data_IF_907070407452
#
_entry.id   IF_907070407452
#
_cell.length_a   1.000
_cell.length_b   1.000
_cell.length_c   1.000
_cell.angle_alpha   90.00
_cell.angle_beta   90.00
_cell.angle_gamma   90.00
#
_symmetry.space_group_name_H-M   'P 1'
#
loop_
_entity.id
_entity.type
_entity.pdbx_description
1 polymer ?
#
# COMPACT_ATOMS: atom_id res chain seq x y z
N UNK A 1 38.52 -59.41 -34.82
CA UNK A 1 37.57 -58.01 -35.24
C UNK A 1 37.27 -57.66 -33.79
N UNK A 2 37.86 -56.41 -33.15
CA UNK A 2 38.12 -55.82 -31.42
C UNK A 2 37.53 -54.78 -31.98
N UNK A 3 35.88 -54.56 -31.47
CA UNK A 3 35.31 -53.53 -31.86
C UNK A 3 35.64 -52.35 -30.01
N UNK A 4 36.17 -51.19 -30.30
CA UNK A 4 36.82 -50.38 -29.14
C UNK A 4 35.67 -49.69 -28.88
N UNK A 5 34.71 -50.19 -28.10
CA UNK A 5 34.31 -48.73 -27.69
C UNK A 5 34.68 -47.38 -26.96
N UNK A 6 33.95 -46.59 -27.47
CA UNK A 6 34.85 -45.19 -27.43
C UNK A 6 33.37 -44.77 -25.88
N UNK A 7 34.17 -44.83 -24.93
CA UNK A 7 33.64 -44.06 -23.48
C UNK A 7 33.85 -42.48 -23.86
N UNK A 8 32.83 -41.59 -24.07
CA UNK A 8 32.68 -40.09 -23.90
C UNK A 8 32.33 -40.08 -22.37
N UNK A 9 32.95 -39.29 -21.95
CA UNK A 9 32.86 -39.21 -20.50
C UNK A 9 32.74 -37.38 -20.76
N UNK A 10 31.03 -36.36 -20.47
CA UNK A 10 30.34 -35.68 -20.66
C UNK A 10 30.78 -35.03 -19.07
N UNK A 11 31.97 -34.47 -19.00
CA UNK A 11 31.81 -33.57 -18.24
C UNK A 11 31.02 -32.31 -17.49
N UNK A 12 30.25 -32.50 -16.38
CA UNK A 12 29.05 -31.91 -16.28
C UNK A 12 30.07 -31.12 -15.23
N UNK A 13 30.51 -29.44 -16.00
CA UNK A 13 30.90 -28.64 -15.05
C UNK A 13 29.79 -27.82 -14.58
N UNK A 14 29.85 -28.73 -13.03
CA UNK A 14 28.75 -27.78 -11.94
C UNK A 14 29.00 -25.94 -12.34
N UNK A 15 28.52 -25.03 -12.62
CA UNK A 15 28.55 -23.38 -12.43
C UNK A 15 28.10 -23.50 -11.27
N UNK A 16 28.81 -23.18 -10.06
CA UNK A 16 28.95 -22.77 -8.43
C UNK A 16 28.29 -20.86 -8.87
N UNK A 17 27.38 -20.83 -8.63
CA UNK A 17 26.79 -19.11 -8.35
C UNK A 17 27.31 -18.88 -7.26
N UNK A 18 27.91 -18.23 -7.34
CA UNK A 18 28.23 -17.40 -5.27
C UNK A 18 27.19 -17.03 -5.09
N UNK A 19 26.43 -17.56 -4.34
CA UNK A 19 25.36 -17.57 -3.22
C UNK A 19 25.87 -16.00 -2.03
N UNK A 20 25.82 -15.15 -2.68
CA UNK A 20 25.89 -13.91 -1.90
C UNK A 20 24.14 -13.93 -1.06
N UNK A 21 24.17 -14.54 -0.46
CA UNK A 21 23.33 -14.43 0.38
C UNK A 21 23.34 -12.94 1.23
N UNK A 22 23.25 -12.11 1.08
CA UNK A 22 22.66 -10.67 1.52
C UNK A 22 22.06 -10.94 2.44
N UNK A 23 22.46 -11.08 4.02
CA UNK A 23 21.69 -11.06 5.21
C UNK A 23 20.52 -10.61 5.34
N UNK A 24 19.46 -10.61 4.72
CA UNK A 24 18.21 -9.91 4.45
C UNK A 24 17.57 -10.14 6.22
N UNK A 25 17.76 -8.67 7.21
CA UNK A 25 17.55 -8.97 8.41
C UNK A 25 16.19 -8.72 8.17
N UNK A 26 15.81 -9.55 9.40
CA UNK A 26 13.86 -9.76 9.51
C UNK A 26 13.29 -8.65 9.41
N UNK A 27 13.24 -7.24 9.40
CA UNK A 27 12.77 -6.16 8.91
C UNK A 27 12.11 -6.16 7.51
N UNK A 28 13.12 -7.07 6.74
CA UNK A 28 12.10 -7.24 5.74
C UNK A 28 10.52 -8.04 5.41
N UNK A 29 10.20 -8.33 6.82
CA UNK A 29 8.69 -9.33 6.26
C UNK A 29 7.73 -8.66 7.09
N UNK A 30 8.02 -7.43 7.15
CA UNK A 30 7.11 -6.18 8.11
C UNK A 30 6.57 -5.27 6.77
N UNK A 31 5.25 -4.73 6.57
CA UNK A 31 4.55 -3.54 6.27
C UNK A 31 4.78 -2.56 6.99
N UNK A 32 5.85 -1.58 6.36
CA UNK A 32 5.81 -0.27 7.13
C UNK A 32 5.22 0.67 6.16
N UNK A 33 4.75 2.19 6.68
CA UNK A 33 3.56 2.48 6.32
C UNK A 33 4.55 4.19 6.30
N UNK A 34 4.63 4.67 5.41
CA UNK A 34 4.80 6.43 5.27
C UNK A 34 3.50 7.37 5.33
N UNK A 35 3.34 8.21 5.97
CA UNK A 35 2.32 9.00 6.10
C UNK A 35 1.96 9.65 4.80
N UNK A 36 0.29 9.23 4.67
CA UNK A 36 -0.16 9.74 3.37
C UNK A 36 -0.11 10.94 3.14
N UNK A 37 -0.57 11.72 3.73
CA UNK A 37 -0.68 13.34 3.74
C UNK A 37 0.41 14.22 4.57
N UNK A 38 0.35 15.45 4.50
CA UNK A 38 1.23 16.37 5.46
C UNK A 38 0.03 17.10 6.14
N UNK A 39 -0.41 16.67 7.41
CA UNK A 39 -1.71 17.58 8.46
C UNK A 39 -0.93 16.94 9.75
N UNK A 40 -2.50 17.23 10.33
CA UNK A 40 -2.60 16.82 11.88
C UNK A 40 -3.80 15.38 11.46
N UNK A 41 -3.47 14.79 12.71
CA UNK A 41 -4.63 13.71 12.85
C UNK A 41 -5.98 14.50 13.29
N UNK A 42 -6.81 14.54 13.01
CA UNK A 42 -7.88 15.18 13.48
C UNK A 42 -9.00 14.26 14.05
N UNK A 43 -9.18 12.99 13.55
CA UNK A 43 -9.71 11.50 13.95
C UNK A 43 -9.12 10.62 14.11
N UNK A 44 -8.61 9.68 15.20
CA UNK A 44 -7.78 8.79 15.24
C UNK A 44 -8.60 7.57 14.96
N UNK A 45 -8.11 6.25 14.48
CA UNK A 45 -8.88 5.12 14.36
C UNK A 45 -9.57 4.26 15.71
N UNK A 46 -10.71 4.23 15.69
CA UNK A 46 -11.17 3.45 16.74
C UNK A 46 -12.73 3.95 17.14
N UNK A 47 -13.15 4.01 18.12
CA UNK A 47 -13.96 4.77 18.82
C UNK A 47 -13.92 6.04 19.00
N UNK A 48 -15.10 6.84 18.63
CA UNK A 48 -14.72 8.40 18.56
C UNK A 48 -16.52 8.23 19.17
N UNK A 49 -16.71 8.27 20.56
CA UNK A 49 -18.03 8.59 21.14
C UNK A 49 -18.91 6.80 20.62
N UNK A 50 -20.37 7.26 20.14
CA UNK A 50 -20.77 6.14 20.01
C UNK A 50 -20.49 5.43 18.41
N UNK A 51 -19.68 6.27 17.49
CA UNK A 51 -19.58 6.12 16.37
C UNK A 51 -17.94 5.13 16.39
N UNK A 52 -17.89 4.25 15.13
CA UNK A 52 -16.82 3.37 14.92
C UNK A 52 -16.15 4.00 13.67
N UNK A 53 -14.87 4.47 13.95
CA UNK A 53 -13.97 5.03 12.65
C UNK A 53 -12.84 4.34 12.05
N UNK A 54 -13.01 3.86 10.88
CA UNK A 54 -12.03 2.38 10.82
C UNK A 54 -10.79 2.81 9.62
N UNK A 55 -10.33 4.13 10.18
CA UNK A 55 -9.42 4.87 9.75
C UNK A 55 -9.19 5.92 10.58
N UNK A 56 -8.08 6.59 10.42
CA UNK A 56 -7.40 8.08 10.55
C UNK A 56 -7.77 9.13 9.49
N UNK A 57 -8.39 9.95 10.27
CA UNK A 57 -8.50 11.73 9.25
C UNK A 57 -7.63 12.56 9.39
N UNK A 58 -7.11 12.83 8.53
CA UNK A 58 -5.58 13.92 8.07
C UNK A 58 -6.14 15.01 7.92
N UNK A 59 -6.56 16.04 8.87
CA UNK A 59 -6.81 17.04 8.58
C UNK A 59 -5.74 18.41 8.50
N UNK A 60 -6.05 19.45 8.50
CA UNK A 60 -5.04 21.06 8.69
C UNK A 60 -4.25 20.39 7.51
N UNK A 61 -4.04 20.27 6.62
CA UNK A 61 -3.19 19.54 5.31
C UNK A 61 -3.01 20.81 4.98
N UNK A 62 -1.32 20.60 4.92
CA UNK A 62 -0.27 21.83 4.62
C UNK A 62 0.00 21.47 3.00
N UNK A 63 -0.39 20.28 1.86
CA UNK A 63 -0.63 20.14 1.07
C UNK A 63 -2.34 18.92 0.57
N UNK A 64 -2.23 19.66 -0.55
CA UNK A 64 -3.43 18.57 -1.08
C UNK A 64 -2.52 17.17 -1.68
N UNK A 65 -1.73 16.98 -1.56
CA UNK A 65 -0.80 16.07 -2.04
C UNK A 65 -1.40 14.18 -1.32
N UNK A 66 -1.63 13.50 -2.01
CA UNK A 66 -1.80 12.57 -1.10
C UNK A 66 -0.92 11.47 -2.06
N UNK A 67 -0.51 10.84 -1.13
CA UNK A 67 0.66 9.83 -1.76
C UNK A 67 0.72 8.33 -1.20
N UNK A 68 0.96 7.50 -2.01
CA UNK A 68 1.30 5.76 -1.61
C UNK A 68 1.93 5.89 -0.15
N UNK A 69 1.22 5.34 0.87
CA UNK A 69 1.77 5.28 2.08
C UNK A 69 3.11 3.49 1.85
N UNK A 70 2.86 2.92 1.18
CA UNK A 70 4.14 1.64 0.93
C UNK A 70 3.69 1.66 -0.85
N UNK A 71 4.90 0.58 -1.20
CA UNK A 71 4.82 0.05 -2.26
C UNK A 71 3.81 -0.95 -2.52
N UNK A 72 2.96 -0.51 -3.65
CA UNK A 72 1.49 -1.70 -3.72
C UNK A 72 1.01 -1.62 -5.67
N UNK A 73 0.22 -2.27 -5.51
CA UNK A 73 -0.96 -1.82 -6.73
C UNK A 73 -1.79 -1.51 -6.63
N UNK A 74 -2.64 -0.33 -7.35
CA UNK A 74 -3.72 0.19 -7.36
C UNK A 74 -4.68 -0.98 -7.70
N UNK A 75 -5.96 -1.31 -7.08
CA UNK A 75 -6.91 -2.13 -7.21
C UNK A 75 -8.25 -1.00 -7.54
N UNK A 76 -8.28 -0.13 -6.75
CA UNK A 76 -9.51 0.76 -6.84
C UNK A 76 -9.12 2.02 -6.99
N UNK A 77 -9.96 3.06 -8.24
CA UNK A 77 -9.57 4.38 -8.15
C UNK A 77 -10.79 4.96 -8.68
N UNK A 78 -11.19 6.10 -8.12
CA UNK A 78 -12.36 6.94 -8.38
C UNK A 78 -13.62 7.17 -7.42
N UNK A 79 -14.73 6.62 -7.88
CA UNK A 79 -16.02 6.81 -7.08
C UNK A 79 -16.28 5.05 -7.39
N UNK A 80 -16.72 4.17 -6.38
CA UNK A 80 -16.60 3.03 -6.59
C UNK A 80 -18.23 2.43 -5.88
N UNK A 81 -19.06 1.82 -5.86
CA UNK A 81 -20.38 0.85 -5.67
C UNK A 81 -19.58 0.19 -4.42
N UNK A 82 -20.36 0.77 -3.36
CA UNK A 82 -20.28 0.35 -1.49
C UNK A 82 -19.47 0.92 -1.30
N UNK A 83 -19.16 2.31 -1.88
CA UNK A 83 -17.91 2.89 -1.23
C UNK A 83 -18.87 4.80 -1.22
N UNK A 84 -20.18 5.25 -0.79
CA UNK A 84 -20.55 6.21 -1.59
C UNK A 84 -20.30 6.95 -0.35
N UNK A 85 -20.41 7.15 0.84
CA UNK A 85 -20.06 7.35 2.39
C UNK A 85 -18.42 7.95 1.76
N UNK A 86 -17.84 7.37 1.24
CA UNK A 86 -16.14 7.75 0.82
C UNK A 86 -15.85 8.76 -0.21
N UNK A 87 -16.93 8.87 -0.87
CA UNK A 87 -16.69 10.13 -2.31
C UNK A 87 -15.88 9.23 -3.25
N UNK A 88 -14.96 10.05 -3.98
CA UNK A 88 -13.88 9.26 -4.40
C UNK A 88 -12.76 8.55 -3.77
N UNK A 89 -11.85 7.65 -4.29
CA UNK A 89 -11.07 7.02 -3.52
C UNK A 89 -10.30 6.14 -4.46
N UNK A 90 -9.08 5.91 -3.94
CA UNK A 90 -7.86 5.14 -4.09
C UNK A 90 -7.36 4.24 -3.43
N UNK A 91 -7.59 2.45 -3.92
CA UNK A 91 -7.10 1.37 -2.77
C UNK A 91 -5.90 0.88 -3.62
N UNK A 92 -4.82 0.69 -2.81
CA UNK A 92 -3.50 0.07 -3.15
C UNK A 92 -3.19 -1.17 -2.15
N UNK A 93 -3.50 -2.46 -3.03
CA UNK A 93 -2.65 -3.84 -2.25
C UNK A 93 -1.63 -3.90 -2.20
N UNK A 94 -1.46 -3.69 -0.87
CA UNK A 94 0.33 -4.27 -0.72
C UNK A 94 0.64 -6.14 -0.33
N UNK A 95 1.74 -6.11 -0.04
CA UNK A 95 2.80 -7.53 -0.16
C UNK A 95 1.79 -7.73 1.51
N UNK A 96 1.97 -9.35 1.77
CA UNK A 96 0.93 -10.05 2.91
C UNK A 96 -0.23 -9.83 3.52
N UNK A 97 -1.00 -9.63 1.86
CA UNK A 97 -2.60 -9.40 2.28
C UNK A 97 -3.06 -8.25 2.79
N UNK A 98 -2.24 -6.64 3.05
CA UNK A 98 -2.59 -6.03 3.21
C UNK A 98 -2.87 -4.86 2.00
N UNK A 99 -3.96 -4.17 2.58
CA UNK A 99 -4.67 -2.52 1.44
C UNK A 99 -4.58 -1.15 2.30
N UNK A 100 -4.02 -0.46 1.21
CA UNK A 100 -4.54 0.93 2.04
C UNK A 100 -5.50 1.61 1.43
N UNK A 101 -6.37 2.49 2.02
CA UNK A 101 -7.47 2.71 1.48
C UNK A 101 -7.39 4.51 1.68
N UNK A 102 -7.37 5.35 0.71
CA UNK A 102 -7.35 6.95 0.65
C UNK A 102 -8.77 7.45 0.38
N UNK A 103 -9.61 8.15 0.92
CA UNK A 103 -10.85 8.83 0.75
C UNK A 103 -10.97 10.37 0.51
N UNK A 104 -12.40 10.77 0.20
CA UNK A 104 -12.71 11.77 -0.13
C UNK A 104 -11.44 12.82 -0.99
N UNK A 105 -11.31 11.83 -1.65
CA UNK A 105 -10.11 12.72 -2.43
C UNK A 105 -11.41 13.75 -4.33
N UNK A 106 -10.74 14.56 -4.42
CA UNK A 106 -11.13 15.79 -5.24
C UNK A 106 -10.68 14.72 -6.36
N UNK A 107 -9.57 14.39 -6.38
CA UNK A 107 -9.47 13.59 -7.50
C UNK A 107 -8.35 12.47 -7.54
N UNK A 108 -8.34 11.02 -8.22
CA UNK A 108 -7.57 10.03 -8.26
C UNK A 108 -6.47 10.52 -9.54
N UNK A 109 -5.45 10.54 -9.79
CA UNK A 109 -4.16 10.41 -10.01
C UNK A 109 -3.63 9.46 -10.85
N UNK A 110 -4.57 7.92 -10.30
CA UNK A 110 -3.85 6.70 -10.24
C UNK A 110 -4.75 5.55 -11.06
N UNK A 111 -4.93 4.73 -11.57
CA UNK A 111 -6.11 3.71 -12.42
C UNK A 111 -5.21 2.42 -11.67
N UNK A 112 -6.62 1.68 -11.78
CA UNK A 112 -6.38 0.19 -11.51
C UNK A 112 -5.37 -0.46 -12.21
N UNK A 113 -4.32 -1.59 -11.43
CA UNK A 113 -3.26 -2.17 -12.28
C UNK A 113 -2.11 -1.36 -12.26
N UNK A 114 -1.91 0.17 -11.82
CA UNK A 114 -0.87 0.70 -11.61
C UNK A 114 0.17 0.21 -10.61
N UNK A 115 1.42 0.10 -10.89
CA UNK A 115 2.21 0.17 -9.67
C UNK A 115 2.32 1.17 -9.24
N UNK A 116 2.64 1.76 -7.78
CA UNK A 116 2.72 2.49 -6.90
C UNK A 116 4.00 2.32 -6.16
N UNK A 117 4.64 3.21 -5.80
CA UNK A 117 5.80 3.32 -4.92
C UNK A 117 5.44 4.27 -3.48
N UNK A 118 6.55 3.81 -2.66
CA UNK A 118 6.10 4.62 -1.24
C UNK A 118 6.24 5.71 -1.96
N UNK A 119 5.73 6.92 -1.15
CA UNK A 119 5.99 8.25 -1.25
C UNK A 119 5.37 9.08 -3.34
N UNK A 120 4.75 8.01 -4.13
CA UNK A 120 4.38 8.02 -5.22
C UNK A 120 2.94 9.37 -5.22
N UNK A 121 3.25 10.03 -5.75
CA UNK A 121 1.31 11.10 -5.63
C UNK A 121 0.50 10.15 -6.57
N UNK A 122 -0.64 9.79 -5.57
CA UNK A 122 -2.02 9.00 -6.09
C UNK A 122 -3.28 9.57 -6.18
N UNK A 123 -3.43 10.65 -5.68
CA UNK A 123 -4.79 11.98 -5.28
C UNK A 123 -4.29 12.81 -4.64
N UNK A 124 -5.15 13.90 -4.98
CA UNK A 124 -5.14 15.57 -4.70
C UNK A 124 -6.59 14.86 -3.52
N UNK A 125 -6.48 15.57 -2.32
CA UNK A 125 -6.98 15.35 -0.92
C UNK A 125 -8.59 16.30 -1.35
N UNK A 126 -9.27 16.19 -1.12
CA UNK A 126 -10.72 16.92 -1.14
C UNK A 126 -11.92 16.69 0.36
N UNK A 127 -13.06 16.75 -0.26
CA UNK A 127 -14.29 16.81 0.23
C UNK A 127 -15.71 16.37 -0.07
N UNK A 128 -15.15 14.64 -1.23
CA UNK A 128 -16.19 14.27 -1.63
C UNK A 128 -16.44 13.37 -0.55
N UNK A 129 -18.02 12.48 -1.28
CA UNK A 129 -18.84 11.80 0.15
C UNK A 129 -19.23 12.40 0.85
N UNK A 130 -19.31 11.65 2.11
CA UNK A 130 -19.79 11.84 3.57
C UNK A 130 -18.65 13.06 4.12
N UNK A 131 -18.48 14.11 3.77
CA UNK A 131 -17.31 15.10 4.36
C UNK A 131 -17.60 16.40 4.64
N UNK A 132 -17.58 16.84 6.12
CA UNK A 132 -17.81 18.41 6.42
C UNK A 132 -16.49 19.18 6.33
N UNK A 133 -15.54 18.68 5.71
CA UNK A 133 -14.32 19.86 4.99
C UNK A 133 -13.06 18.95 4.67
N UNK A 134 -12.35 19.52 4.35
CA UNK A 134 -11.31 19.01 3.19
C UNK A 134 -9.92 18.22 4.18
N UNK A 135 -10.09 16.91 4.14
CA UNK A 135 -9.25 15.97 4.62
C UNK A 135 -9.14 14.75 3.99
N UNK A 136 -7.50 14.01 4.21
CA UNK A 136 -7.74 12.80 3.78
C UNK A 136 -8.64 11.35 5.17
N UNK A 137 -9.07 10.93 4.50
CA UNK A 137 -9.73 9.69 5.62
C UNK A 137 -8.66 8.53 4.61
N UNK A 138 -7.51 8.00 5.76
CA UNK A 138 -7.03 7.17 5.20
C UNK A 138 -7.20 5.54 6.29
N UNK A 139 -7.01 4.23 5.56
CA UNK A 139 -7.57 2.99 6.30
C UNK A 139 -5.92 1.91 5.94
N UNK A 140 -6.18 1.43 6.74
CA UNK A 140 -5.17 -0.28 6.92
C UNK A 140 -6.54 -1.12 6.83
N UNK A 141 -6.34 -2.10 5.70
CA UNK A 141 -6.65 -3.64 5.99
C UNK A 141 -5.60 -4.12 5.95
N UNK A 142 -6.27 -5.57 6.50
CA UNK A 142 -5.91 -6.95 6.61
C UNK A 142 -6.75 -8.05 6.60
N UNK A 143 -6.61 -8.45 5.24
CA UNK A 143 -7.51 -9.86 5.02
C UNK A 143 -9.24 -8.83 5.04
N UNK A 144 -9.18 -7.56 4.36
CA UNK A 144 -10.94 -6.80 4.53
C UNK A 144 -10.98 -6.58 5.78
N UNK A 145 -10.31 -6.62 7.16
CA UNK A 145 -10.39 -6.07 8.22
C UNK A 145 -9.54 -5.29 8.64
N UNK A 146 -10.44 -4.01 9.11
CA UNK A 146 -9.80 -2.24 9.20
C UNK A 146 -8.64 -2.79 10.37
N UNK A 147 -7.66 -1.82 10.64
CA UNK A 147 -6.72 -1.88 11.23
C UNK A 147 -6.43 -0.56 11.93
N UNK A 148 -5.97 0.03 13.15
CA UNK A 148 -5.04 1.21 13.48
C UNK A 148 -3.82 1.32 12.56
N UNK A 149 -4.02 2.16 11.67
CA UNK A 149 -2.81 2.36 10.79
C UNK A 149 -1.69 2.74 11.26
N UNK A 150 -1.66 3.49 12.53
CA UNK A 150 -0.73 4.00 13.42
C UNK A 150 0.13 2.83 13.96
N UNK A 151 -0.24 1.51 14.14
CA UNK A 151 1.20 0.26 14.60
C UNK A 151 2.06 -0.10 12.87
N UNK A 152 1.53 0.53 11.84
CA UNK A 152 2.48 0.43 11.10
C UNK A 152 3.60 1.39 10.43
N UNK A 153 3.01 2.90 10.76
CA UNK A 153 3.24 4.39 10.74
C UNK A 153 5.12 4.10 10.99
N UNK A 154 5.65 4.77 9.87
CA UNK A 154 6.96 5.04 10.19
C UNK A 154 7.64 6.66 9.95
N UNK A 155 8.17 7.53 10.66
CA UNK A 155 8.59 8.54 10.22
C UNK A 155 8.07 9.51 11.42
#
# INVERSE_FOLDING_TARGET
MVSRNLLILIACAALAFPATAAARTDAGWQLSLSWPAQGTVTSPFGRDGARWHPGLDIGILQSLDVRAAADGVVVLAGYMPGYDGYGAIVAVQHRFGYMTLYAHLSQPLVRPGQHVRTGEQIGIAGCTGWCTGTHLHFELRHGGVAMDPTLLMVG
#
